data_IF_396123317188
#
_entry.id   IF_396123317188
#
_cell.length_a   1.000
_cell.length_b   1.000
_cell.length_c   1.000
_cell.angle_alpha   90.00
_cell.angle_beta   90.00
_cell.angle_gamma   90.00
#
_symmetry.space_group_name_H-M   'P 1'
#
loop_
_entity.id
_entity.type
_entity.pdbx_description
1 polymer ?
#
# COMPACT_ATOMS: atom_id res chain seq x y z
N UNK A 1 37.34 -13.11 -15.74
CA UNK A 1 37.65 -12.02 -15.87
C UNK A 1 35.86 -11.76 -15.20
N UNK A 2 35.60 -10.67 -14.10
CA UNK A 2 34.29 -10.47 -13.32
C UNK A 2 33.62 -9.47 -15.11
N UNK A 3 32.57 -9.62 -15.64
CA UNK A 3 32.15 -8.53 -16.48
C UNK A 3 31.74 -7.45 -16.26
N UNK A 4 32.67 -6.19 -16.27
CA UNK A 4 32.43 -5.22 -16.12
C UNK A 4 30.78 -4.34 -16.53
N UNK A 5 30.43 -3.74 -16.33
CA UNK A 5 28.87 -3.52 -16.65
C UNK A 5 28.82 -2.12 -16.64
N UNK A 6 28.93 -1.36 -17.41
CA UNK A 6 29.02 0.70 -17.22
C UNK A 6 27.29 0.62 -16.80
N UNK A 7 26.68 1.50 -16.29
CA UNK A 7 25.37 2.19 -16.41
C UNK A 7 26.08 3.49 -17.16
N UNK A 8 25.34 4.01 -17.71
CA UNK A 8 25.68 5.39 -18.18
C UNK A 8 24.89 6.26 -17.60
N UNK A 9 25.78 7.65 -16.93
CA UNK A 9 24.87 8.45 -16.12
C UNK A 9 25.03 10.22 -16.65
N UNK A 10 23.93 10.68 -16.69
CA UNK A 10 24.14 12.34 -16.86
C UNK A 10 24.54 13.06 -16.00
N UNK A 11 25.23 13.79 -15.62
CA UNK A 11 25.77 14.69 -14.66
C UNK A 11 24.81 14.77 -13.58
N UNK A 12 23.34 15.11 -13.80
CA UNK A 12 21.83 15.71 -13.21
C UNK A 12 21.81 14.02 -12.49
N UNK A 13 21.16 13.07 -13.28
CA UNK A 13 20.91 12.16 -12.76
C UNK A 13 22.25 11.52 -11.88
N UNK A 14 23.34 11.94 -11.82
CA UNK A 14 24.61 11.64 -10.88
C UNK A 14 24.67 12.21 -9.59
N UNK A 15 24.01 13.59 -9.56
CA UNK A 15 23.80 14.57 -8.63
C UNK A 15 22.65 14.22 -7.83
N UNK A 16 21.64 13.93 -8.27
CA UNK A 16 20.24 13.01 -7.98
C UNK A 16 20.17 11.93 -7.20
N UNK A 17 21.44 11.39 -8.05
CA UNK A 17 21.66 9.79 -7.35
C UNK A 17 22.25 9.87 -5.77
N UNK A 18 23.40 11.07 -5.99
CA UNK A 18 24.04 11.40 -4.72
C UNK A 18 23.43 11.77 -3.70
N UNK A 19 22.30 12.78 -4.22
CA UNK A 19 21.18 13.13 -2.73
C UNK A 19 20.33 12.26 -2.65
N UNK A 20 20.09 10.67 -3.24
CA UNK A 20 19.10 10.14 -2.74
C UNK A 20 20.00 9.49 -2.09
N UNK A 21 21.42 8.95 -2.27
CA UNK A 21 22.13 7.86 -1.61
C UNK A 21 22.42 8.75 0.33
N UNK A 22 22.82 9.46 -0.17
CA UNK A 22 22.79 10.23 1.57
C UNK A 22 21.31 10.95 2.02
N UNK A 23 20.33 10.69 1.39
CA UNK A 23 19.42 11.87 2.29
C UNK A 23 17.72 10.93 1.95
N UNK A 24 17.74 9.89 1.25
CA UNK A 24 16.28 9.22 1.08
C UNK A 24 16.15 8.57 2.61
N UNK A 25 14.89 9.17 2.48
CA UNK A 25 13.90 8.57 3.79
C UNK A 25 14.25 7.40 4.38
N UNK A 26 14.11 6.36 3.08
CA UNK A 26 14.16 4.84 3.17
C UNK A 26 15.09 4.07 2.80
N UNK A 27 15.75 3.45 4.07
CA UNK A 27 17.07 2.75 3.97
C UNK A 27 17.41 2.28 2.59
N UNK A 28 16.61 1.46 1.63
CA UNK A 28 16.46 0.83 0.28
C UNK A 28 16.65 1.63 -0.52
N UNK A 29 16.11 2.77 -0.63
CA UNK A 29 16.26 3.98 -1.45
C UNK A 29 17.50 4.24 -1.94
N UNK A 30 18.09 4.56 -0.65
CA UNK A 30 19.16 5.45 -0.59
C UNK A 30 20.85 4.14 -0.77
N UNK A 31 20.29 3.03 -0.61
CA UNK A 31 21.03 1.29 -0.74
C UNK A 31 20.60 1.80 -2.19
N UNK A 32 19.70 1.53 -3.22
CA UNK A 32 19.89 1.41 -4.11
C UNK A 32 20.37 2.52 -5.31
N UNK A 33 20.21 3.88 -4.79
CA UNK A 33 21.18 4.70 -5.92
C UNK A 33 22.11 4.54 -5.21
N UNK A 34 23.15 4.16 -3.88
CA UNK A 34 23.92 3.44 -4.09
C UNK A 34 25.13 2.93 -5.04
N UNK A 35 24.17 1.64 -5.26
CA UNK A 35 24.60 0.81 -6.04
C UNK A 35 24.31 1.33 -7.72
N UNK A 36 23.34 1.88 -8.06
CA UNK A 36 23.93 2.55 -9.52
C UNK A 36 25.13 3.39 -9.69
N UNK A 37 25.09 4.45 -8.57
CA UNK A 37 26.39 4.95 -8.39
C UNK A 37 27.75 4.28 -8.36
N UNK A 38 28.20 3.07 -8.40
CA UNK A 38 29.20 2.46 -7.70
C UNK A 38 29.64 1.66 -9.11
N UNK A 39 27.91 1.47 -9.83
CA UNK A 39 27.77 0.67 -11.58
C UNK A 39 28.03 1.54 -12.07
N UNK A 40 28.22 3.24 -11.75
CA UNK A 40 28.45 3.95 -13.19
C UNK A 40 29.91 4.52 -12.74
N UNK A 41 30.48 4.26 -11.77
CA UNK A 41 31.98 4.27 -11.10
C UNK A 41 33.12 3.29 -12.15
N UNK A 42 32.31 2.23 -12.82
CA UNK A 42 32.84 1.28 -13.15
C UNK A 42 32.93 -0.11 -12.16
N UNK A 43 32.55 -0.37 -10.54
CA UNK A 43 32.37 -1.42 -10.28
C UNK A 43 31.74 -2.57 -10.65
N UNK A 44 32.48 -3.87 -10.27
CA UNK A 44 31.77 -4.95 -11.28
C UNK A 44 30.26 -5.00 -10.23
N UNK A 45 29.53 -6.15 -10.88
CA UNK A 45 28.30 -6.79 -10.36
C UNK A 45 28.65 -7.85 -9.03
N UNK A 46 30.17 -8.29 -9.13
CA UNK A 46 30.47 -8.94 -8.12
C UNK A 46 31.36 -8.16 -6.24
N UNK A 47 31.73 -7.02 -7.26
CA UNK A 47 32.05 -6.23 -6.32
C UNK A 47 31.12 -4.81 -5.41
N UNK A 48 30.20 -5.17 -6.08
CA UNK A 48 28.99 -3.99 -5.19
C UNK A 48 28.13 -4.96 -4.83
N UNK A 49 28.12 -6.22 -5.12
CA UNK A 49 27.25 -7.23 -4.16
C UNK A 49 28.68 -7.81 -2.96
N UNK A 50 29.16 -7.75 -3.19
CA UNK A 50 29.99 -8.22 -1.63
C UNK A 50 30.02 -6.17 -0.69
N UNK A 51 30.40 -5.23 -1.47
CA UNK A 51 30.33 -4.27 -0.34
C UNK A 51 29.07 -3.96 0.05
N UNK A 52 27.87 -4.86 -0.34
CA UNK A 52 26.83 -4.60 0.18
C UNK A 52 26.07 -5.83 0.84
N UNK A 53 26.92 -6.90 0.94
CA UNK A 53 26.48 -8.19 1.91
C UNK A 53 25.45 -8.56 0.79
N UNK A 54 25.33 -8.59 -0.12
CA UNK A 54 24.06 -9.40 -1.35
C UNK A 54 24.42 -10.22 -2.17
N UNK A 55 23.76 -10.97 -2.89
CA UNK A 55 23.82 -11.84 -4.30
C UNK A 55 24.15 -11.23 -5.24
N UNK A 56 24.66 -11.51 -6.55
CA UNK A 56 24.86 -10.63 -7.61
C UNK A 56 23.82 -10.84 -8.25
N UNK A 57 22.81 -11.45 -8.03
CA UNK A 57 21.49 -11.39 -8.83
C UNK A 57 20.93 -10.56 -8.69
N UNK A 58 20.94 -10.13 -6.80
CA UNK A 58 19.75 -8.37 -6.71
C UNK A 58 20.48 -7.81 -7.24
N UNK A 59 22.20 -7.56 -7.45
CA UNK A 59 22.63 -6.60 -8.04
C UNK A 59 22.33 -5.81 -9.47
N UNK A 60 22.41 -7.51 -10.68
CA UNK A 60 22.14 -7.64 -11.57
C UNK A 60 20.11 -6.97 -11.81
N UNK A 61 19.82 -7.48 -11.36
CA UNK A 61 17.82 -7.26 -11.30
C UNK A 61 17.90 -5.53 -11.01
N UNK A 62 18.36 -4.97 -10.14
CA UNK A 62 18.41 -3.55 -9.63
C UNK A 62 19.11 -2.61 -10.63
N UNK A 63 20.24 -3.46 -11.58
CA UNK A 63 20.65 -2.52 -12.91
C UNK A 63 19.35 -2.96 -14.03
N UNK A 64 18.64 -3.82 -14.08
CA UNK A 64 17.46 -3.34 -15.16
C UNK A 64 16.51 -3.39 -15.58
N UNK A 65 16.17 -3.03 -13.78
CA UNK A 65 15.35 -2.33 -13.28
C UNK A 65 15.55 -0.76 -13.49
N UNK A 66 16.88 -0.31 -13.27
CA UNK A 66 17.28 1.06 -13.74
C UNK A 66 17.14 1.45 -15.04
N UNK A 67 17.76 0.38 -15.96
CA UNK A 67 17.46 0.47 -17.41
C UNK A 67 16.16 0.79 -17.85
N UNK A 68 14.79 0.15 -17.15
CA UNK A 68 13.29 0.53 -17.55
C UNK A 68 12.95 1.48 -16.87
N UNK A 69 13.29 2.09 -15.64
CA UNK A 69 12.06 2.64 -15.26
C UNK A 69 12.97 3.77 -14.08
N UNK A 70 14.85 4.05 -14.62
CA UNK A 70 15.32 4.99 -14.13
C UNK A 70 14.89 5.26 -12.92
N UNK A 71 14.53 6.52 -12.14
CA UNK A 71 14.51 6.67 -11.03
C UNK A 71 13.30 6.23 -10.51
N UNK A 72 11.92 5.49 -10.98
CA UNK A 72 11.36 5.28 -10.62
C UNK A 72 11.12 3.74 -9.96
N UNK A 73 12.57 3.26 -10.49
CA UNK A 73 13.10 1.51 -9.69
C UNK A 73 13.92 1.86 -8.76
N UNK A 74 13.96 3.37 -7.82
CA UNK A 74 14.67 3.34 -6.76
C UNK A 74 13.81 3.30 -5.33
N UNK A 75 12.51 4.15 -5.66
CA UNK A 75 11.63 4.43 -5.39
C UNK A 75 11.24 3.23 -4.39
N UNK A 76 10.77 3.45 -2.79
CA UNK A 76 10.42 1.80 -2.30
C UNK A 76 8.87 2.20 -2.48
N UNK A 77 8.64 1.47 -3.36
CA UNK A 77 6.87 1.45 -3.72
C UNK A 77 6.08 1.31 -2.11
N UNK A 78 5.12 1.51 -2.22
CA UNK A 78 3.85 1.22 -0.85
C UNK A 78 3.40 -0.46 -1.04
N UNK A 79 4.50 -1.02 0.39
CA UNK A 79 3.63 -2.78 0.35
C UNK A 79 2.59 -2.62 0.62
N UNK A 80 1.42 -2.85 0.01
CA UNK A 80 -0.40 -3.18 0.68
C UNK A 80 0.35 -3.93 1.01
N UNK A 81 -0.42 -4.29 2.33
CA UNK A 81 -0.96 -5.95 3.17
C UNK A 81 -1.62 -6.44 2.03
N UNK A 82 -2.16 -7.67 2.82
CA UNK A 82 -3.41 -8.35 1.99
C UNK A 82 -4.37 -7.62 1.30
N UNK A 83 -4.74 -7.24 0.06
CA UNK A 83 -5.45 -6.26 -0.46
C UNK A 83 -6.93 -6.63 0.28
N UNK A 84 -7.70 -5.76 0.47
CA UNK A 84 -9.02 -4.87 1.38
C UNK A 84 -9.55 -6.19 0.19
N UNK A 85 -10.43 -7.14 1.29
CA UNK A 85 -11.79 -8.01 0.99
C UNK A 85 -12.98 -6.55 0.05
N UNK A 86 -13.30 -5.80 0.97
CA UNK A 86 -14.24 -4.67 0.89
C UNK A 86 -13.71 -4.26 -0.64
N UNK A 87 -13.62 -4.39 -1.80
CA UNK A 87 -13.31 -3.52 -3.16
C UNK A 87 -14.48 -2.19 -3.31
N UNK A 88 -13.62 -1.16 -4.00
CA UNK A 88 -14.66 0.15 -4.23
C UNK A 88 -16.33 -0.07 -3.95
N UNK A 89 -16.79 -1.02 -5.34
CA UNK A 89 -17.90 -1.58 -5.61
C UNK A 89 -18.51 -2.20 -4.78
N UNK A 90 -18.17 -2.73 -3.77
CA UNK A 90 -19.20 -3.17 -2.70
C UNK A 90 -19.70 -2.60 -1.56
N UNK A 91 -18.34 -1.27 -1.45
CA UNK A 91 -18.22 -0.08 -0.34
C UNK A 91 -19.91 0.95 -1.18
N UNK A 92 -19.42 1.19 -2.08
CA UNK A 92 -20.73 1.79 -2.69
C UNK A 92 -21.97 1.20 -2.86
N UNK A 93 -21.95 -0.37 -2.80
CA UNK A 93 -23.58 -0.87 -2.53
C UNK A 93 -23.51 -1.20 -1.39
N UNK A 94 -22.61 -1.57 -0.56
CA UNK A 94 -23.38 -1.14 1.45
C UNK A 94 -23.43 0.60 1.57
N UNK A 95 -23.18 1.50 0.75
CA UNK A 95 -23.50 2.61 1.58
C UNK A 95 -25.12 2.85 0.91
N UNK A 96 -25.50 2.43 -0.18
CA UNK A 96 -26.65 2.69 -0.79
C UNK A 96 -27.89 1.79 0.21
N UNK A 97 -26.96 0.77 0.27
CA UNK A 97 -28.29 -0.11 1.46
C UNK A 97 -28.80 1.06 2.22
N UNK A 98 -27.26 0.97 3.45
CA UNK A 98 -27.58 1.93 4.41
C UNK A 98 -28.67 3.15 4.34
N UNK A 99 -28.21 3.85 3.52
CA UNK A 99 -28.93 5.17 3.10
C UNK A 99 -30.40 4.50 2.92
N UNK A 100 -30.99 3.72 2.01
CA UNK A 100 -32.15 3.40 1.90
C UNK A 100 -32.79 2.86 3.04
N UNK A 101 -31.91 1.77 3.58
CA UNK A 101 -32.75 1.10 5.00
C UNK A 101 -31.86 1.59 6.21
N UNK A 102 -32.50 1.09 7.48
CA UNK A 102 -31.25 1.06 8.62
C UNK A 102 -30.86 -0.28 9.01
N UNK A 103 -29.82 -0.67 8.51
CA UNK A 103 -29.91 -2.18 8.48
C UNK A 103 -28.43 -2.33 9.40
N UNK A 104 -28.57 -3.59 10.20
CA UNK A 104 -27.23 -4.04 10.96
C UNK A 104 -25.91 -4.34 10.47
N UNK A 105 -24.76 -4.48 10.65
CA UNK A 105 -23.32 -4.92 10.29
C UNK A 105 -23.84 -5.86 10.01
N UNK A 106 -24.29 -7.23 11.15
CA UNK A 106 -24.36 -8.75 10.20
C UNK A 106 -25.63 -8.81 9.19
N UNK A 107 -26.90 -7.83 9.15
CA UNK A 107 -27.48 -7.97 7.66
C UNK A 107 -26.79 -7.81 6.84
N UNK A 108 -26.19 -6.73 6.37
CA UNK A 108 -25.72 -6.16 5.83
C UNK A 108 -24.22 -7.60 5.29
N UNK A 109 -23.44 -8.07 5.97
CA UNK A 109 -22.58 -9.15 5.69
C UNK A 109 -23.41 -10.54 5.49
N UNK A 110 -24.88 -10.97 5.78
CA UNK A 110 -25.44 -12.01 4.81
C UNK A 110 -25.74 -11.52 3.71
N UNK A 111 -25.97 -10.25 3.71
CA UNK A 111 -26.69 -9.54 2.43
C UNK A 111 -25.37 -9.60 1.32
N UNK A 112 -24.05 -9.33 1.36
CA UNK A 112 -22.82 -8.99 0.88
C UNK A 112 -22.14 -10.82 0.31
N UNK A 113 -23.21 -11.74 1.10
CA UNK A 113 -22.26 -13.16 1.23
C UNK A 113 -23.70 -13.76 0.00
N UNK A 114 -25.09 -13.45 0.01
CA UNK A 114 -25.98 -14.07 -0.71
C UNK A 114 -25.73 -13.55 -2.21
N UNK A 115 -25.59 -12.25 -1.91
CA UNK A 115 -25.66 -11.57 -3.86
C UNK A 115 -24.43 -11.35 -4.13
N UNK A 116 -23.08 -11.78 -3.26
CA UNK A 116 -21.86 -11.63 -4.22
C UNK A 116 -20.75 -12.59 -3.78
N UNK A 117 -21.33 -13.89 -2.70
CA UNK A 117 -20.32 -14.67 -2.32
C UNK A 117 -19.23 -14.74 -1.48
N UNK A 118 -19.18 -12.88 -0.95
CA UNK A 118 -17.56 -12.36 0.14
C UNK A 118 -18.41 -12.69 0.77
N UNK A 119 -17.17 -13.53 1.40
CA UNK A 119 -16.92 -13.84 2.80
C UNK A 119 -16.10 -12.57 3.83
N UNK A 120 -16.57 -11.57 3.95
CA UNK A 120 -16.26 -10.54 5.04
C UNK A 120 -16.83 -10.43 6.66
N UNK A 121 -15.61 -10.25 7.53
CA UNK A 121 -15.74 -10.61 8.89
C UNK A 121 -16.69 -8.88 9.03
N UNK A 122 -17.58 -9.31 10.25
CA UNK A 122 -18.69 -7.98 10.56
C UNK A 122 -17.68 -6.93 11.30
N UNK A 123 -16.65 -6.82 11.53
CA UNK A 123 -16.14 -5.97 11.93
C UNK A 123 -15.51 -5.06 10.72
N UNK A 124 -14.52 -6.00 9.96
CA UNK A 124 -14.36 -5.11 8.62
C UNK A 124 -15.65 -4.39 8.28
N UNK A 125 -16.80 -4.86 8.26
CA UNK A 125 -17.87 -3.70 7.63
C UNK A 125 -18.12 -2.64 8.87
N UNK A 126 -18.36 -3.24 10.02
CA UNK A 126 -18.36 -1.81 11.34
C UNK A 126 -17.15 -0.70 10.99
N UNK A 127 -15.98 -0.98 10.95
CA UNK A 127 -14.85 -0.24 10.58
C UNK A 127 -15.07 0.65 9.15
N UNK A 128 -15.55 -0.21 8.25
CA UNK A 128 -15.86 0.33 6.96
C UNK A 128 -16.81 1.46 7.16
N UNK A 129 -17.97 1.27 8.08
CA UNK A 129 -19.40 2.19 8.33
C UNK A 129 -18.85 3.22 9.07
N UNK A 130 -17.81 2.99 10.31
CA UNK A 130 -16.93 4.20 10.81
C UNK A 130 -16.10 5.33 10.41
N UNK A 131 -15.35 4.45 8.86
CA UNK A 131 -14.23 5.73 8.41
C UNK A 131 -15.49 6.11 7.44
N UNK A 132 -16.64 5.91 7.06
CA UNK A 132 -17.51 6.82 6.24
C UNK A 132 -18.43 7.62 6.94
N UNK A 133 -17.97 7.88 7.79
CA UNK A 133 -18.78 8.84 8.84
C UNK A 133 -20.00 7.87 9.39
N UNK A 134 -20.39 7.13 9.53
CA UNK A 134 -21.74 6.73 10.38
C UNK A 134 -21.38 6.46 11.82
N UNK A 135 -22.59 6.98 12.35
CA UNK A 135 -22.67 6.39 13.59
C UNK A 135 -23.81 5.06 14.18
N UNK A 136 -22.98 4.26 15.20
CA UNK A 136 -24.23 3.10 14.97
C UNK A 136 -24.44 4.05 16.29
N UNK A 137 -25.92 3.84 16.81
CA UNK A 137 -26.98 4.53 17.56
C UNK A 137 -27.21 3.13 18.49
N UNK A 138 -27.05 3.25 19.40
CA UNK A 138 -27.23 1.90 20.75
C UNK A 138 -28.88 2.04 20.63
N UNK A 139 -29.14 0.82 20.37
CA UNK A 139 -30.86 0.57 20.74
C UNK A 139 -31.06 0.76 22.44
N UNK A 140 -32.04 1.39 22.32
CA UNK A 140 -32.54 1.69 23.98
C UNK A 140 -33.82 0.18 23.99
N UNK A 141 -33.46 -0.06 25.51
CA UNK A 141 -34.04 -1.57 25.11
C UNK A 141 -35.77 -0.71 26.01
N UNK A 142 -36.07 -0.10 25.96
CA UNK A 142 -37.35 0.45 26.19
C UNK A 142 -37.93 1.89 25.56
N UNK A 143 -39.10 1.37 25.12
CA UNK A 143 -39.45 2.82 24.12
C UNK A 143 -39.86 4.45 24.71
N UNK A 144 -39.42 5.78 24.57
CA UNK A 144 -39.86 6.51 25.09
C UNK A 144 -40.98 6.59 25.89
N UNK A 145 -40.98 6.67 27.12
CA UNK A 145 -42.80 6.15 27.57
C UNK A 145 -42.88 7.87 27.19
N UNK A 146 -44.37 7.72 26.65
CA UNK A 146 -45.17 9.19 26.44
C UNK A 146 -45.74 9.35 27.88
N UNK A 147 -45.59 10.64 27.37
CA UNK A 147 -46.31 11.64 28.65
C UNK A 147 -47.34 12.27 28.23
N UNK A 148 -48.01 10.96 29.52
CA UNK A 148 -49.80 11.60 29.35
C UNK A 148 -49.86 12.62 29.63
N UNK A 149 -50.80 13.55 28.74
CA UNK A 149 -51.35 14.50 28.77
C UNK A 149 -51.86 14.69 30.02
N UNK A 150 -51.33 15.88 30.80
CA UNK A 150 -51.75 15.54 32.24
C UNK A 150 -53.38 16.81 31.72
N UNK A 151 -54.40 16.35 32.19
CA UNK A 151 -55.61 16.68 32.10
C UNK A 151 -55.72 17.41 33.23
#
# INVERSE_FOLDING_TARGET
MPRIVSVPLSLEQRERLIFLAKHAKHWRERQRAQTILWLSEGKSVAEVATLQERIPETIRLQRRRWELYEFESIKEGHRSGRPNTLISDYQAKILDWVNTSPLNAEQIRVKLHEEYEVSVSVETIRKFLRDSGMVFKRTRHSLKKKRSDCI
#
